data_IF_899292216580
#
_entry.id   IF_899292216580
#
_cell.length_a   1.000
_cell.length_b   1.000
_cell.length_c   1.000
_cell.angle_alpha   90.00
_cell.angle_beta   90.00
_cell.angle_gamma   90.00
#
_symmetry.space_group_name_H-M   'P 1'
#
loop_
_entity.id
_entity.type
_entity.pdbx_description
1 polymer ?
#
# COMPACT_ATOMS: atom_id res chain seq x y z
N UNK A 1 2.00 -11.34 -28.53
CA UNK A 1 1.52 -11.31 -27.62
C UNK A 1 2.26 -9.66 -27.19
N UNK A 2 2.23 -8.35 -26.71
CA UNK A 2 2.76 -6.77 -26.45
C UNK A 2 3.47 -7.80 -25.28
N UNK A 3 4.29 -6.38 -25.34
CA UNK A 3 5.51 -6.36 -23.72
C UNK A 3 4.92 -5.40 -22.91
N UNK A 4 4.88 -5.85 -21.82
CA UNK A 4 4.39 -4.58 -20.37
C UNK A 4 6.37 -4.19 -19.89
N UNK A 5 5.98 -2.53 -19.81
CA UNK A 5 7.17 -1.91 -19.44
C UNK A 5 6.47 -1.00 -18.29
N UNK A 6 7.55 -1.21 -17.33
CA UNK A 6 7.62 -0.40 -16.06
C UNK A 6 8.04 1.19 -16.60
N UNK A 7 7.05 2.42 -16.95
CA UNK A 7 7.70 3.78 -16.92
C UNK A 7 8.03 4.17 -15.93
N UNK A 8 7.14 4.22 -14.84
CA UNK A 8 7.42 5.36 -13.71
C UNK A 8 7.15 4.93 -12.39
N UNK A 9 7.74 5.35 -11.57
CA UNK A 9 7.00 4.89 -10.28
C UNK A 9 7.29 5.81 -8.87
N UNK A 10 6.22 5.86 -8.35
CA UNK A 10 6.23 6.78 -6.66
C UNK A 10 5.69 6.34 -5.86
N UNK A 11 6.14 6.74 -4.48
CA UNK A 11 5.68 6.24 -3.49
C UNK A 11 5.28 7.55 -2.59
N UNK A 12 4.67 7.80 -1.27
CA UNK A 12 4.30 8.38 -0.02
C UNK A 12 5.42 8.10 0.60
N UNK A 13 6.19 8.77 1.12
CA UNK A 13 6.61 8.12 2.84
C UNK A 13 5.80 7.34 3.61
N UNK A 14 6.74 6.40 3.93
CA UNK A 14 5.87 5.45 4.70
C UNK A 14 5.75 6.17 6.31
N UNK A 15 4.68 6.26 7.01
CA UNK A 15 4.33 6.51 8.06
C UNK A 15 3.89 5.23 9.33
N UNK A 16 4.57 5.82 9.95
CA UNK A 16 4.35 4.77 11.48
C UNK A 16 2.52 4.51 11.84
N UNK A 17 1.77 3.79 12.02
CA UNK A 17 1.08 3.42 12.36
C UNK A 17 0.61 3.77 13.48
N UNK A 18 -1.10 4.31 13.80
CA UNK A 18 -1.21 5.18 14.85
C UNK A 18 -0.30 6.46 15.45
N UNK A 19 0.59 6.49 15.25
CA UNK A 19 1.50 7.23 15.44
C UNK A 19 2.80 8.75 14.49
N UNK A 20 2.71 7.95 13.33
CA UNK A 20 3.43 9.00 12.51
C UNK A 20 2.60 9.96 11.96
N UNK A 21 3.39 10.89 10.53
CA UNK A 21 2.13 12.23 10.61
C UNK A 21 1.26 11.70 9.56
N UNK A 22 1.48 10.52 8.50
CA UNK A 22 0.54 10.05 7.80
C UNK A 22 -0.86 9.83 8.76
N UNK A 23 -0.82 9.50 9.91
CA UNK A 23 -2.04 9.10 10.53
C UNK A 23 -3.28 9.28 10.58
N UNK A 24 -3.67 10.69 9.96
CA UNK A 24 -4.84 11.18 9.77
C UNK A 24 -5.21 11.17 8.38
N UNK A 25 -4.24 10.79 7.52
CA UNK A 25 -4.44 10.91 5.64
C UNK A 25 -5.33 10.06 5.51
N UNK A 26 -6.28 10.37 4.60
CA UNK A 26 -7.02 9.41 4.62
C UNK A 26 -6.54 8.42 3.08
N UNK A 27 -6.68 7.38 2.65
CA UNK A 27 -5.75 6.25 1.97
C UNK A 27 -5.96 6.43 0.65
N UNK A 28 -7.29 6.79 0.45
CA UNK A 28 -7.64 7.34 -1.37
C UNK A 28 -7.37 8.98 -1.35
N UNK A 29 -7.06 9.90 -0.59
CA UNK A 29 -6.53 10.89 -0.80
C UNK A 29 -4.79 11.08 -1.43
N UNK A 30 -4.52 10.40 -0.51
CA UNK A 30 -2.77 9.81 -0.39
C UNK A 30 -2.68 9.43 -1.86
N UNK A 31 -2.85 7.93 -2.20
CA UNK A 31 -3.10 7.19 -3.15
C UNK A 31 -3.08 8.10 -4.15
N UNK A 32 -4.84 8.80 -4.56
CA UNK A 32 -4.49 10.10 -5.69
C UNK A 32 -3.74 11.04 -5.96
N UNK A 33 -2.92 11.48 -4.65
CA UNK A 33 -1.97 12.73 -4.85
C UNK A 33 -0.83 12.15 -4.99
N UNK A 34 -0.62 11.03 -5.46
CA UNK A 34 0.69 9.79 -5.54
C UNK A 34 0.29 9.91 -7.18
N UNK A 35 -0.68 9.83 -7.12
CA UNK A 35 -1.24 9.42 -9.11
C UNK A 35 -0.92 10.59 -10.13
N UNK A 36 -1.60 11.67 -9.21
CA UNK A 36 -1.84 12.92 -9.76
C UNK A 36 -0.51 13.34 -10.69
N UNK A 37 0.51 13.56 -8.89
CA UNK A 37 1.93 13.69 -9.63
C UNK A 37 2.32 12.69 -10.34
N UNK A 38 2.47 11.25 -10.52
CA UNK A 38 3.03 10.09 -11.57
C UNK A 38 2.74 10.87 -12.59
N UNK A 39 1.24 11.24 -12.84
CA UNK A 39 0.82 11.18 -14.65
C UNK A 39 1.61 12.75 -14.97
N UNK A 40 1.75 13.97 -13.93
CA UNK A 40 2.55 14.85 -14.29
C UNK A 40 3.92 14.81 -14.34
N UNK A 41 4.61 13.53 -14.03
CA UNK A 41 6.09 13.54 -13.96
C UNK A 41 6.14 12.71 -15.20
N UNK A 42 5.30 11.99 -16.04
CA UNK A 42 5.25 11.29 -17.03
C UNK A 42 5.06 11.94 -18.67
N UNK A 43 6.38 12.40 -19.35
CA UNK A 43 5.88 13.62 -20.49
C UNK A 43 4.84 12.45 -21.43
N UNK A 44 4.43 13.50 -21.83
CA UNK A 44 3.27 13.08 -23.21
C UNK A 44 2.54 12.37 -22.91
N UNK A 45 2.31 11.56 -21.15
CA UNK A 45 1.36 11.10 -20.42
C UNK A 45 -0.03 12.23 -20.11
N UNK A 46 -1.65 12.11 -20.71
CA UNK A 46 -2.63 12.05 -19.95
C UNK A 46 -3.50 11.43 -19.82
N UNK A 47 -3.99 11.94 -18.23
CA UNK A 47 -4.63 10.88 -17.64
C UNK A 47 -5.68 10.05 -18.52
N UNK A 48 -6.53 10.67 -19.72
CA UNK A 48 -7.80 9.79 -20.38
C UNK A 48 -6.85 8.83 -21.60
N UNK A 49 -5.16 8.65 -21.77
CA UNK A 49 -4.87 7.92 -22.13
C UNK A 49 -4.67 6.51 -21.11
N UNK A 50 -5.17 6.82 -19.81
CA UNK A 50 -4.96 5.32 -18.68
C UNK A 50 -6.32 4.71 -19.32
N UNK A 51 -6.40 3.64 -19.41
CA UNK A 51 -7.22 2.51 -19.73
C UNK A 51 -7.87 1.81 -18.21
N UNK A 52 -6.58 1.49 -17.26
CA UNK A 52 -7.29 1.06 -15.93
C UNK A 52 -6.80 1.35 -15.14
N UNK A 53 -7.15 1.72 -13.40
CA UNK A 53 -5.96 1.83 -12.33
C UNK A 53 -6.36 0.68 -11.10
N UNK A 54 -5.79 -0.32 -10.80
CA UNK A 54 -5.62 -1.49 -10.15
C UNK A 54 -4.67 -0.96 -8.75
N UNK A 55 -5.80 -0.90 -7.37
CA UNK A 55 -5.05 -1.08 -6.51
C UNK A 55 -5.37 -2.27 -5.41
N UNK A 56 -3.95 -2.22 -5.18
CA UNK A 56 -4.03 -3.34 -4.10
C UNK A 56 -4.59 -2.83 -2.40
N UNK A 57 -5.15 -3.54 -1.38
CA UNK A 57 -5.42 -2.81 -0.13
C UNK A 57 -6.13 -4.60 0.65
N UNK A 58 -5.26 -4.72 1.47
CA UNK A 58 -5.29 -5.63 2.62
C UNK A 58 -7.11 -5.61 3.02
N UNK A 59 -6.99 -4.52 4.13
CA UNK A 59 -8.16 -4.81 4.54
C UNK A 59 -9.42 -3.44 3.71
N UNK A 60 -10.42 -3.82 2.48
CA UNK A 60 -11.10 -2.69 2.56
C UNK A 60 -12.53 -2.88 3.22
N UNK A 61 -12.46 -2.25 4.16
CA UNK A 61 -13.26 -1.03 4.74
C UNK A 61 -13.37 -0.28 5.35
N UNK A 62 -14.37 0.21 5.60
CA UNK A 62 -13.94 1.65 6.67
C UNK A 62 -13.95 2.95 4.97
N UNK A 63 -12.68 3.76 5.16
CA UNK A 63 -12.01 4.55 4.60
C UNK A 63 -11.34 3.63 3.29
N UNK A 64 -11.09 2.23 3.62
CA UNK A 64 -10.56 1.59 2.43
C UNK A 64 -11.79 0.90 1.54
N UNK A 65 -12.98 1.02 2.14
CA UNK A 65 -14.01 -0.14 1.20
C UNK A 65 -14.42 0.81 0.21
N UNK A 66 -15.99 -0.13 -0.49
CA UNK A 66 -16.99 0.39 -1.48
C UNK A 66 -15.67 0.86 -2.72
N UNK A 67 -15.16 -0.38 -3.25
CA UNK A 67 -13.97 -0.07 -4.06
C UNK A 67 -12.95 1.70 -4.27
N UNK A 68 -12.52 1.51 -3.20
CA UNK A 68 -11.66 2.92 -3.07
C UNK A 68 -10.75 3.32 -4.15
N UNK A 69 -10.12 2.29 -4.94
CA UNK A 69 -10.04 2.13 -6.32
C UNK A 69 -10.60 2.77 -7.20
N UNK A 70 -12.32 3.04 -7.39
CA UNK A 70 -13.00 3.78 -7.82
C UNK A 70 -12.76 5.14 -7.31
N UNK A 71 -12.65 5.27 -5.86
CA UNK A 71 -12.36 6.85 -5.27
C UNK A 71 -11.32 7.43 -5.53
N UNK A 72 -10.58 6.85 -6.18
CA UNK A 72 -8.86 7.19 -5.94
C UNK A 72 -8.82 7.74 -7.84
N UNK A 73 -9.05 6.83 -8.50
CA UNK A 73 -9.49 7.23 -10.53
C UNK A 73 -10.52 8.47 -10.16
N UNK A 74 -11.66 9.01 -9.58
CA UNK A 74 -12.40 9.78 -9.81
C UNK A 74 -11.81 11.70 -9.26
N UNK A 75 -10.65 10.85 -8.28
CA UNK A 75 -9.49 12.01 -7.40
C UNK A 75 -8.72 12.84 -8.16
N UNK A 76 -8.34 11.52 -9.05
CA UNK A 76 -6.58 11.87 -9.81
C UNK A 76 -6.77 11.69 -11.11
N UNK A 77 -7.65 11.35 -11.95
CA UNK A 77 -8.05 11.01 -13.77
C UNK A 77 -9.01 11.35 -14.00
N UNK A 78 -9.33 11.33 -15.01
CA UNK A 78 -10.73 11.72 -15.77
C UNK A 78 -11.68 10.54 -15.41
N UNK A 79 -13.12 11.15 -15.42
CA UNK A 79 -13.78 10.36 -14.97
C UNK A 79 -14.39 9.10 -15.80
N UNK A 80 -13.83 8.83 -16.98
CA UNK A 80 -14.35 7.62 -17.83
C UNK A 80 -12.88 6.53 -17.46
N UNK A 81 -11.95 6.79 -16.82
CA UNK A 81 -10.99 6.09 -16.22
C UNK A 81 -11.52 4.79 -15.24
N UNK A 82 -11.77 3.81 -14.94
CA UNK A 82 -12.46 2.85 -14.05
C UNK A 82 -11.22 2.50 -13.18
N UNK A 83 -11.35 1.94 -12.04
CA UNK A 83 -10.74 1.36 -11.00
C UNK A 83 -11.12 0.06 -10.24
N UNK A 84 -10.37 -0.62 -9.97
CA UNK A 84 -10.89 -1.79 -8.89
C UNK A 84 -9.69 -2.05 -7.92
N UNK A 85 -10.11 -2.49 -6.89
CA UNK A 85 -9.60 -3.05 -5.84
C UNK A 85 -8.79 -4.71 -5.94
N UNK A 86 -8.12 -4.49 -5.19
CA UNK A 86 -7.44 -6.67 -5.58
C UNK A 86 -6.61 -6.33 -4.05
N UNK A 87 -7.46 -8.10 -3.69
CA UNK A 87 -6.86 -7.87 -2.05
C UNK A 87 -5.88 -9.08 -2.24
N UNK A 88 -4.88 -9.32 -1.92
CA UNK A 88 -3.54 -10.68 -1.79
C UNK A 88 -2.87 -10.16 -0.39
N UNK A 89 -3.67 -9.82 0.60
CA UNK A 89 -3.08 -9.72 2.01
C UNK A 89 -1.63 -8.14 1.79
N UNK A 90 -0.51 -8.67 2.08
CA UNK A 90 1.04 -8.10 1.92
C UNK A 90 1.32 -7.86 0.39
N UNK A 91 1.05 -8.82 -0.40
CA UNK A 91 1.25 -9.19 -2.19
C UNK A 91 0.13 -8.30 -2.96
N UNK A 92 -0.82 -7.81 -2.60
CA UNK A 92 -2.09 -6.69 -3.00
C UNK A 92 -0.84 -6.20 -3.88
N UNK A 93 -0.02 -5.24 -3.90
CA UNK A 93 0.39 -4.36 -4.66
C UNK A 93 1.19 -4.58 -5.51
N UNK A 94 2.09 -6.09 -5.65
CA UNK A 94 2.34 -6.69 -6.68
C UNK A 94 1.80 -7.65 -7.24
N UNK A 95 0.31 -7.95 -7.10
CA UNK A 95 -0.45 -8.91 -7.37
C UNK A 95 -1.32 -7.73 -8.66
N UNK A 96 -1.73 -6.09 -7.98
CA UNK A 96 -1.73 -5.10 -9.06
C UNK A 96 -1.05 -5.01 -10.60
N UNK A 97 0.18 -5.12 -9.83
CA UNK A 97 1.50 -4.94 -11.37
C UNK A 97 1.38 -6.01 -11.93
N UNK A 98 1.01 -6.89 -11.31
CA UNK A 98 0.86 -8.73 -12.04
C UNK A 98 -0.03 -8.07 -13.55
N UNK A 99 -1.63 -8.06 -12.85
CA UNK A 99 -2.67 -7.66 -13.29
C UNK A 99 -2.47 -6.85 -14.71
N UNK A 100 -1.66 -5.93 -14.26
CA UNK A 100 -1.47 -4.67 -15.05
C UNK A 100 -0.36 -5.09 -16.21
N UNK A 101 0.27 -6.07 -16.04
CA UNK A 101 0.99 -6.59 -17.30
C UNK A 101 0.23 -7.88 -17.47
N UNK A 102 -0.62 -8.34 -17.53
CA UNK A 102 -1.11 -9.20 -17.72
C UNK A 102 -2.34 -8.61 -18.86
N UNK A 103 -2.92 -7.56 -18.46
CA UNK A 103 -3.85 -6.80 -19.14
C UNK A 103 -3.33 -6.02 -20.45
N UNK A 104 -1.92 -5.85 -20.48
CA UNK A 104 -1.43 -5.06 -21.04
C UNK A 104 -0.50 -6.34 -22.89
N UNK A 105 -0.27 -7.10 -21.73
CA UNK A 105 0.46 -7.97 -22.80
C UNK A 105 -0.81 -9.35 -23.55
N UNK A 106 -2.20 -9.46 -23.03
CA UNK A 106 -3.34 -9.69 -23.62
C UNK A 106 -3.63 -8.50 -24.38
N UNK A 107 -3.43 -6.87 -24.81
CA UNK A 107 -3.60 -6.39 -25.70
C UNK A 107 -5.45 -5.77 -24.94
N UNK A 108 -6.04 -6.11 -23.87
CA UNK A 108 -7.23 -5.76 -23.33
C UNK A 108 -6.91 -4.17 -22.46
N UNK A 109 -5.48 -3.54 -22.47
CA UNK A 109 -4.94 -2.13 -22.22
C UNK A 109 -4.00 -1.86 -22.96
N UNK A 110 -3.26 -0.88 -23.21
CA UNK A 110 -2.10 0.25 -23.45
C UNK A 110 -1.33 0.48 -22.04
N UNK A 111 -2.30 1.01 -21.75
CA UNK A 111 -1.40 1.93 -20.65
C UNK A 111 -2.32 1.74 -18.81
N UNK A 112 -1.84 1.44 -18.07
CA UNK A 112 -2.26 0.63 -16.73
C UNK A 112 -1.53 1.45 -15.62
N UNK A 113 -2.04 2.28 -14.83
CA UNK A 113 -1.81 2.39 -13.04
C UNK A 113 -1.99 1.34 -12.48
N UNK A 114 -0.95 0.75 -11.73
CA UNK A 114 -0.96 0.30 -10.29
C UNK A 114 -0.34 0.29 -9.10
N UNK A 115 -0.94 -0.68 -8.25
CA UNK A 115 -0.25 -0.02 -6.87
C UNK A 115 -0.84 -0.76 -5.76
N UNK A 116 -0.87 0.69 -4.87
CA UNK A 116 -1.04 0.16 -3.63
C UNK A 116 -1.67 1.19 -2.18
N UNK A 117 -2.64 1.21 -2.16
CA UNK A 117 -2.37 1.98 -0.14
C UNK A 117 -3.17 1.26 0.87
N UNK A 118 -2.47 1.63 2.30
CA UNK A 118 -3.16 0.77 3.20
C UNK A 118 -2.89 2.14 4.54
N UNK A 119 -3.99 1.91 5.29
CA UNK A 119 -3.72 2.81 6.28
C UNK A 119 -4.19 2.11 7.82
N UNK A 120 -3.42 1.44 8.06
CA UNK A 120 -3.32 0.68 9.70
C UNK A 120 -3.54 1.60 10.90
N UNK A 121 -3.57 3.20 10.54
CA UNK A 121 -4.38 4.25 11.44
C UNK A 121 -5.68 3.87 11.91
N UNK A 122 -6.09 3.93 10.54
CA UNK A 122 -7.53 4.46 10.46
C UNK A 122 -8.52 3.11 10.22
N UNK A 123 -8.15 1.85 9.49
CA UNK A 123 -8.40 0.69 9.69
C UNK A 123 -7.66 -0.21 10.25
N UNK A 124 -7.74 -1.07 11.48
CA UNK A 124 -7.03 -2.32 11.77
C UNK A 124 -6.67 -3.35 11.26
N UNK A 125 -5.59 -4.37 11.08
CA UNK A 125 -5.36 -5.06 10.54
C UNK A 125 -5.94 -6.27 9.98
N UNK A 126 -6.89 -6.35 11.30
CA UNK A 126 -7.65 -7.07 11.28
C UNK A 126 -9.38 -6.75 10.91
N UNK A 127 -9.54 -5.61 10.17
CA UNK A 127 -10.65 -4.75 9.91
C UNK A 127 -11.41 -4.69 11.64
N UNK A 128 -12.74 -3.98 11.32
CA UNK A 128 -13.61 -3.41 12.02
C UNK A 128 -14.47 -4.88 12.56
N UNK A 129 -14.49 -5.97 11.73
CA UNK A 129 -15.75 -7.40 11.29
C UNK A 129 -15.04 -8.29 11.28
N UNK A 130 -14.32 -9.07 12.16
CA UNK A 130 -13.67 -10.49 12.49
C UNK A 130 -14.43 -11.26 11.89
N UNK A 131 -14.50 -12.29 11.35
CA UNK A 131 -15.61 -13.66 11.48
C UNK A 131 -15.11 -14.49 10.83
N UNK A 132 -14.52 -15.70 11.58
CA UNK A 132 -13.72 -16.19 11.09
C UNK A 132 -14.66 -17.90 10.66
N UNK A 133 -14.03 -18.54 9.61
CA UNK A 133 -14.71 -19.46 8.98
C UNK A 133 -15.32 -20.94 10.21
N UNK A 134 -15.64 -20.89 10.29
CA UNK A 134 -16.16 -22.22 11.90
C UNK A 134 -14.92 -23.63 11.48
N UNK A 135 -15.67 -23.91 10.47
CA UNK A 135 -14.73 -25.51 9.77
C UNK A 135 -13.58 -25.22 10.21
N UNK A 136 -13.03 -24.66 9.32
CA UNK A 136 -11.44 -23.49 9.62
C UNK A 136 -10.62 -23.45 10.90
N UNK A 137 -11.26 -22.68 11.82
CA UNK A 137 -11.04 -22.70 13.20
C UNK A 137 -11.16 -23.70 14.28
N UNK A 138 -11.69 -25.20 13.48
CA UNK A 138 -12.30 -26.11 14.56
C UNK A 138 -11.11 -26.99 14.12
N UNK A 139 -11.10 -27.34 12.51
CA UNK A 139 -10.07 -28.58 12.44
C UNK A 139 -8.67 -27.93 11.72
N UNK A 140 -8.24 -26.54 11.47
CA UNK A 140 -7.15 -25.89 11.40
C UNK A 140 -6.35 -24.73 11.50
N UNK A 141 -6.84 -24.75 13.37
CA UNK A 141 -7.24 -23.28 13.52
C UNK A 141 -5.52 -22.18 13.45
N UNK A 142 -4.32 -23.15 13.11
CA UNK A 142 -3.23 -22.47 13.13
C UNK A 142 -3.07 -21.64 11.71
N UNK A 143 -4.37 -21.87 10.25
CA UNK A 143 -4.20 -20.98 9.46
C UNK A 143 -4.75 -19.26 9.90
N UNK A 144 -5.55 -19.23 10.88
CA UNK A 144 -5.50 -18.07 11.38
C UNK A 144 -4.01 -17.62 12.52
N UNK A 145 -3.04 -18.10 12.44
CA UNK A 145 -1.86 -17.34 12.99
C UNK A 145 -1.92 -16.18 12.71
N UNK A 146 -1.42 -15.43 13.46
CA UNK A 146 -0.80 -13.67 13.20
C UNK A 146 0.64 -14.38 13.00
N UNK A 147 1.48 -13.47 11.93
CA UNK A 147 2.67 -13.12 11.65
C UNK A 147 3.37 -13.43 12.36
N UNK A 148 3.38 -12.92 13.68
CA UNK A 148 4.25 -12.87 14.98
C UNK A 148 4.58 -14.58 15.40
N UNK A 149 3.23 -15.08 15.68
CA UNK A 149 3.20 -16.57 15.51
C UNK A 149 3.65 -17.34 14.71
N UNK A 150 2.91 -17.47 13.46
CA UNK A 150 4.00 -18.03 12.17
C UNK A 150 5.50 -17.82 11.80
N UNK A 151 6.10 -16.34 12.38
CA UNK A 151 7.96 -16.42 12.47
C UNK A 151 8.25 -17.48 13.93
N UNK A 152 7.51 -17.31 14.87
CA UNK A 152 8.00 -18.28 15.57
C UNK A 152 7.91 -19.42 15.30
N UNK A 153 6.81 -20.05 14.90
CA UNK A 153 6.51 -21.27 14.46
C UNK A 153 7.52 -21.81 13.02
N UNK A 154 8.28 -21.19 12.72
CA UNK A 154 9.15 -21.11 11.52
C UNK A 154 10.35 -21.07 12.24
N UNK A 155 10.59 -20.28 13.71
CA UNK A 155 11.79 -19.98 13.71
C UNK A 155 12.43 -21.67 14.37
N UNK A 156 10.96 -22.28 14.76
CA UNK A 156 10.90 -23.83 15.31
C UNK A 156 11.27 -24.67 14.88
N UNK A 157 10.33 -24.52 13.92
CA UNK A 157 10.45 -25.73 12.37
C UNK A 157 12.18 -26.25 11.40
N UNK A 158 12.33 -24.87 11.53
CA UNK A 158 14.01 -24.62 11.08
C UNK A 158 15.36 -24.24 11.96
N UNK A 159 14.46 -24.83 13.08
CA UNK A 159 15.76 -24.37 14.12
C UNK A 159 16.42 -22.96 13.89
N UNK A 160 15.58 -22.00 13.48
CA UNK A 160 16.86 -20.77 13.99
C UNK A 160 16.66 -20.17 14.91
N UNK A 161 17.95 -19.91 15.55
CA UNK A 161 18.74 -19.31 16.96
C UNK A 161 18.04 -17.82 16.89
N UNK A 162 18.38 -17.42 17.95
CA UNK A 162 17.44 -15.91 18.70
C UNK A 162 18.47 -14.97 17.94
N UNK A 163 19.84 -15.65 17.93
CA UNK A 163 21.34 -14.60 17.53
C UNK A 163 20.91 -14.64 16.09
N UNK A 164 21.08 -15.69 15.22
CA UNK A 164 20.67 -15.86 13.68
C UNK A 164 19.54 -14.62 13.33
N UNK A 165 18.26 -14.61 14.10
CA UNK A 165 17.19 -13.37 13.91
C UNK A 165 17.73 -12.12 14.23
N UNK A 166 18.40 -11.87 15.60
CA UNK A 166 18.65 -10.33 15.86
C UNK A 166 19.65 -9.66 14.87
N UNK A 167 20.83 -11.05 14.36
CA UNK A 167 22.16 -10.25 13.06
C UNK A 167 20.72 -10.34 11.94
N UNK A 168 20.40 -10.78 11.27
CA UNK A 168 19.23 -10.60 10.61
C UNK A 168 18.54 -8.79 10.57
N UNK A 169 17.95 -9.11 11.65
CA UNK A 169 17.21 -7.38 11.84
C UNK A 169 18.17 -6.79 12.11
N UNK A 170 19.76 -6.52 12.33
CA UNK A 170 20.48 -5.76 12.95
C UNK A 170 21.01 -4.78 11.52
N UNK A 171 20.97 -5.91 10.34
CA UNK A 171 21.82 -6.25 9.04
C UNK A 171 20.46 -5.19 8.65
N UNK A 172 19.47 -5.12 8.61
CA UNK A 172 17.94 -5.13 7.79
C UNK A 172 17.72 -3.40 7.88
N UNK A 173 18.46 -2.73 9.33
CA UNK A 173 18.26 -2.01 9.53
C UNK A 173 19.27 -0.74 9.14
N UNK A 174 20.53 -1.40 9.46
CA UNK A 174 21.95 -1.20 8.47
C UNK A 174 21.76 -0.97 7.35
N UNK A 175 21.70 -1.60 6.17
CA UNK A 175 20.98 -1.63 5.03
C UNK A 175 19.79 -0.57 4.91
N UNK A 176 18.79 0.06 5.64
CA UNK A 176 18.04 0.75 5.36
C UNK A 176 18.56 2.50 5.63
N UNK A 177 18.94 1.98 6.70
CA UNK A 177 19.80 3.58 7.23
C UNK A 177 20.62 3.80 6.16
N UNK A 178 21.55 3.39 5.43
CA UNK A 178 22.65 3.87 4.77
C UNK A 178 22.03 4.21 3.65
N UNK A 179 21.23 3.42 3.08
CA UNK A 179 20.30 3.83 1.54
C UNK A 179 19.47 5.33 1.91
N UNK A 180 19.16 5.09 3.15
CA UNK A 180 18.62 7.06 3.13
C UNK A 180 19.32 7.81 3.56
N UNK A 181 20.38 7.75 4.14
CA UNK A 181 21.87 8.19 3.97
C UNK A 181 22.55 8.87 2.90
N UNK A 182 22.60 7.63 1.95
CA UNK A 182 23.09 7.71 0.33
C UNK A 182 22.00 8.32 -1.09
N UNK A 183 20.49 8.83 0.09
CA UNK A 183 19.47 8.89 -0.76
C UNK A 183 19.22 8.47 -1.82
N UNK A 184 19.37 7.45 -1.92
CA UNK A 184 18.51 6.47 -2.71
C UNK A 184 16.90 6.06 -3.08
N UNK A 185 16.55 6.73 -1.84
CA UNK A 185 15.13 6.60 -2.39
C UNK A 185 14.42 8.27 -2.80
N UNK A 186 14.79 9.43 -2.82
CA UNK A 186 14.91 10.60 -3.09
C UNK A 186 14.61 10.85 -4.64
N UNK A 187 14.06 10.06 -5.28
CA UNK A 187 13.76 10.38 -6.64
C UNK A 187 12.16 9.32 -6.64
N UNK A 188 11.81 8.73 -5.88
CA UNK A 188 10.53 8.01 -5.80
C UNK A 188 10.01 8.30 -4.98
N UNK A 189 10.14 9.03 -3.37
CA UNK A 189 9.35 9.63 -2.30
C UNK A 189 9.02 11.06 -2.73
N UNK A 190 7.66 10.70 -3.11
CA UNK A 190 6.74 12.40 -3.60
C UNK A 190 6.41 12.82 -1.65
N UNK A 191 6.78 13.87 -1.62
CA UNK A 191 6.59 14.70 0.04
C UNK A 191 5.03 14.77 0.07
N UNK A 192 4.29 14.64 1.28
CA UNK A 192 3.01 14.82 2.01
C UNK A 192 3.01 16.00 2.51
N UNK A 193 2.10 17.07 2.49
CA UNK A 193 1.15 17.94 3.17
C UNK A 193 0.78 17.29 4.18
N UNK A 194 1.06 17.23 5.27
CA UNK A 194 -0.07 17.22 6.24
C UNK A 194 -0.17 18.17 7.30
N UNK A 195 -1.56 17.92 7.52
CA UNK A 195 -1.92 19.18 8.84
C UNK A 195 -1.94 18.37 10.11
N UNK A 196 -1.14 18.72 10.91
CA UNK A 196 -0.95 18.33 12.37
C UNK A 196 -2.16 19.29 12.95
N UNK A 197 -2.91 18.18 13.56
CA UNK A 197 -4.17 18.45 14.67
C UNK A 197 -3.61 18.35 16.07
N UNK A 198 -3.63 19.08 17.24
CA UNK A 198 -3.42 18.93 18.07
C UNK A 198 -4.27 19.65 19.27
N UNK A 199 -4.79 18.48 20.07
CA UNK A 199 -5.35 19.44 21.22
C UNK A 199 -5.14 19.82 22.35
N UNK A 200 -5.08 20.94 22.53
CA UNK A 200 -4.57 21.57 23.61
C UNK A 200 -5.44 22.45 24.48
N UNK A 201 -5.71 22.20 25.90
CA UNK A 201 -6.77 23.29 26.51
C UNK A 201 -8.09 22.97 26.02
N UNK A 202 -8.48 21.64 25.41
CA UNK A 202 -9.81 21.04 24.76
C UNK A 202 -9.97 22.13 23.56
N UNK A 203 -9.12 23.26 23.22
CA UNK A 203 -8.96 23.79 21.61
C UNK A 203 -8.29 23.08 20.38
N UNK A 204 -8.74 22.83 19.63
CA UNK A 204 -8.52 22.23 18.20
C UNK A 204 -6.95 23.82 17.59
N UNK A 205 -5.46 22.97 17.37
CA UNK A 205 -4.73 24.02 16.73
C UNK A 205 -4.14 22.69 15.70
N UNK A 206 -3.79 23.30 14.92
CA UNK A 206 -3.28 23.11 13.52
C UNK A 206 -2.71 23.55 13.05
N UNK A 207 -1.42 22.80 12.69
CA UNK A 207 0.00 23.13 12.24
C UNK A 207 -0.08 22.47 10.84
N UNK A 208 0.50 22.95 9.84
CA UNK A 208 1.02 22.49 8.73
C UNK A 208 2.29 22.84 8.02
#
# INVERSE_FOLDING_TARGET
>A
MKEAYIVSGLRSPVGKAKKGGLRFVRPDDLAATIIKKLVKNVEGLEGKMVDDLIVGNAVPEAEQGMQMARYISLLSLPKEVPGFVINRYCGSGLEAIHLACAKINSGSADCVIAGGTESMSMVPMTGYKSALNYNISQNNPEYYLNMGLTAEKLALEYDIKREESDLFSLESHQKAVKAIENKVFDQEIHPIDVEEITVVDGKRKSNK
#
